data_IF_814408007786
#
_entry.id   IF_814408007786
#
_cell.length_a   1.000
_cell.length_b   1.000
_cell.length_c   1.000
_cell.angle_alpha   90.00
_cell.angle_beta   90.00
_cell.angle_gamma   90.00
#
_symmetry.space_group_name_H-M   'P 1'
#
loop_
_entity.id
_entity.type
_entity.pdbx_description
1 polymer ?
#
# COMPACT_ATOMS: atom_id res chain seq x y z
N UNK A 1 -0.29 -11.44 34.03
CA UNK A 1 1.24 -11.71 33.61
C UNK A 1 1.54 -11.41 31.94
N UNK A 2 1.98 -10.73 31.68
CA UNK A 2 2.26 -10.05 29.99
C UNK A 2 3.42 -11.31 29.34
N UNK A 3 2.78 -11.99 28.76
CA UNK A 3 3.61 -12.91 28.62
C UNK A 3 4.86 -12.15 27.71
N UNK A 4 6.21 -12.30 27.91
CA UNK A 4 6.97 -11.22 27.09
C UNK A 4 6.86 -11.51 25.48
N UNK A 5 6.36 -10.08 24.51
CA UNK A 5 6.32 -10.88 22.91
C UNK A 5 7.18 -10.05 22.47
N UNK A 6 8.72 -10.25 23.22
CA UNK A 6 9.60 -10.14 22.16
C UNK A 6 10.84 -10.78 23.12
N UNK A 7 12.40 -10.80 22.23
CA UNK A 7 13.05 -11.66 22.21
C UNK A 7 14.19 -10.70 22.61
N UNK A 8 14.84 -11.00 23.64
CA UNK A 8 16.37 -10.08 24.61
C UNK A 8 17.24 -9.27 23.02
N UNK A 9 16.92 -7.93 23.25
CA UNK A 9 17.76 -7.36 22.02
C UNK A 9 19.58 -7.66 22.85
N UNK A 10 20.03 -8.22 21.63
CA UNK A 10 21.86 -8.69 22.08
C UNK A 10 22.63 -7.56 21.41
N UNK A 11 22.11 -6.55 20.66
CA UNK A 11 22.83 -5.82 20.09
C UNK A 11 22.78 -4.57 21.32
N UNK A 12 24.37 -4.12 21.48
CA UNK A 12 24.89 -2.62 21.97
C UNK A 12 23.98 -1.72 22.16
N UNK A 13 23.87 -0.86 22.55
CA UNK A 13 23.19 0.60 22.50
C UNK A 13 23.83 1.28 21.79
N UNK A 14 23.25 2.27 21.31
CA UNK A 14 24.36 3.28 20.32
C UNK A 14 25.29 4.54 21.04
N UNK A 15 26.65 3.89 20.57
CA UNK A 15 27.56 4.43 21.87
C UNK A 15 27.97 6.12 21.49
N UNK A 16 26.95 7.03 20.71
CA UNK A 16 26.66 8.46 20.26
C UNK A 16 27.77 8.72 19.30
N UNK A 17 28.87 8.17 18.87
CA UNK A 17 29.63 7.99 17.32
C UNK A 17 28.67 7.84 16.46
N UNK A 18 28.78 8.59 15.28
CA UNK A 18 28.21 8.18 13.86
C UNK A 18 28.44 6.80 13.74
N UNK A 19 27.26 6.10 13.36
CA UNK A 19 27.54 4.55 12.94
C UNK A 19 28.62 4.59 11.50
N UNK A 20 29.59 3.61 11.57
CA UNK A 20 30.07 3.37 10.05
C UNK A 20 28.74 3.48 9.17
N UNK A 21 28.86 3.91 8.41
CA UNK A 21 27.69 3.37 6.77
C UNK A 21 27.57 2.06 6.96
N UNK A 22 26.37 1.33 6.50
CA UNK A 22 26.26 -0.04 6.25
C UNK A 22 27.03 -0.66 5.60
N UNK A 23 27.90 -1.79 5.77
CA UNK A 23 28.45 -2.42 4.68
C UNK A 23 27.89 -2.73 3.76
N UNK A 24 27.84 -2.52 2.93
CA UNK A 24 27.45 -2.51 1.19
C UNK A 24 27.68 -4.07 0.86
N UNK A 25 28.74 -4.59 1.68
CA UNK A 25 29.08 -6.10 1.56
C UNK A 25 28.32 -7.23 2.03
N UNK A 26 27.88 -6.46 3.10
CA UNK A 26 27.21 -7.25 3.86
C UNK A 26 25.60 -7.40 3.70
N UNK A 27 25.31 -6.18 3.62
CA UNK A 27 23.79 -6.14 3.12
C UNK A 27 23.33 -6.33 1.70
N UNK A 28 24.17 -5.96 0.89
CA UNK A 28 23.20 -6.78 -0.64
C UNK A 28 23.51 -8.04 -0.76
N UNK A 29 24.25 -8.70 -0.32
CA UNK A 29 24.08 -10.30 -0.52
C UNK A 29 22.75 -10.85 0.20
N UNK A 30 22.56 -10.07 1.74
CA UNK A 30 21.50 -10.53 2.83
C UNK A 30 20.44 -10.27 2.00
N UNK A 31 19.96 -8.84 1.74
CA UNK A 31 18.94 -8.62 0.84
C UNK A 31 18.42 -8.90 -0.61
N UNK A 32 19.69 -9.21 -1.49
CA UNK A 32 19.24 -10.66 -2.22
C UNK A 32 19.07 -11.75 -2.16
N UNK A 33 19.67 -12.79 -1.42
CA UNK A 33 19.47 -13.89 -0.72
C UNK A 33 17.76 -13.82 -0.21
N UNK A 34 17.39 -12.88 0.76
CA UNK A 34 16.07 -12.76 1.03
C UNK A 34 14.71 -12.28 -0.18
N UNK A 35 15.03 -11.56 -1.07
CA UNK A 35 14.48 -11.50 -2.38
C UNK A 35 14.16 -12.74 -2.98
N UNK A 36 15.20 -13.44 -3.17
CA UNK A 36 15.52 -14.74 -4.04
C UNK A 36 14.61 -16.03 -2.87
N UNK A 37 14.67 -15.81 -1.77
CA UNK A 37 13.56 -16.61 -1.09
C UNK A 37 12.09 -16.71 -1.36
N UNK A 38 11.83 -15.07 -0.98
CA UNK A 38 10.60 -14.84 -1.24
C UNK A 38 9.84 -15.42 -2.53
N UNK A 39 10.74 -14.86 -3.42
CA UNK A 39 10.57 -15.28 -5.01
C UNK A 39 10.46 -16.96 -5.33
N UNK A 40 11.03 -17.85 -4.35
CA UNK A 40 11.06 -18.83 -4.55
C UNK A 40 9.72 -19.56 -3.71
N UNK A 41 8.95 -18.72 -2.99
CA UNK A 41 8.08 -19.24 -2.02
C UNK A 41 6.64 -18.62 -2.77
N UNK A 42 6.73 -17.59 -3.95
CA UNK A 42 5.75 -17.09 -4.66
C UNK A 42 4.61 -17.77 -5.37
N UNK A 43 3.38 -17.94 -5.21
CA UNK A 43 2.55 -18.89 -5.57
C UNK A 43 2.42 -18.72 -7.25
N UNK A 44 1.74 -19.74 -8.01
CA UNK A 44 1.93 -19.59 -9.55
C UNK A 44 1.43 -18.63 -10.38
N UNK A 45 2.10 -17.36 -10.55
CA UNK A 45 1.33 -16.12 -11.51
C UNK A 45 0.73 -16.69 -12.69
N UNK A 46 0.35 -17.47 -13.06
CA UNK A 46 0.34 -17.42 -14.71
C UNK A 46 -1.47 -18.33 -14.79
N UNK A 47 -2.21 -18.75 -13.40
CA UNK A 47 -3.44 -18.98 -13.44
C UNK A 47 -4.10 -17.99 -14.32
N UNK A 48 -6.06 -18.55 -15.24
CA UNK A 48 -6.49 -17.76 -15.84
C UNK A 48 -6.81 -16.56 -14.54
N UNK A 49 -7.13 -17.04 -13.67
CA UNK A 49 -8.22 -16.11 -12.48
C UNK A 49 -6.75 -15.09 -11.71
N UNK A 50 -5.39 -15.36 -12.00
CA UNK A 50 -4.58 -14.51 -11.81
C UNK A 50 -4.66 -14.76 -10.47
N UNK A 51 -3.77 -13.77 -9.42
CA UNK A 51 -3.07 -13.87 -7.75
C UNK A 51 -4.04 -12.91 -7.10
N UNK A 52 -4.91 -13.42 -5.70
CA UNK A 52 -5.40 -12.82 -5.35
C UNK A 52 -4.13 -11.98 -4.08
N UNK A 53 -4.71 -10.76 -3.82
CA UNK A 53 -4.34 -9.95 -2.42
C UNK A 53 -3.99 -8.77 -2.85
N UNK A 54 -4.06 -8.14 -1.65
CA UNK A 54 -3.48 -6.84 -1.87
C UNK A 54 -2.17 -6.51 -0.74
N UNK A 55 -1.65 -5.24 -0.94
CA UNK A 55 -0.44 -5.18 -0.40
C UNK A 55 -0.24 -5.90 1.40
N UNK A 56 -0.90 -5.57 1.95
CA UNK A 56 -0.86 -6.70 3.05
C UNK A 56 -0.34 -7.75 3.34
N UNK A 57 -1.30 -8.86 2.63
CA UNK A 57 -1.00 -10.06 3.09
C UNK A 57 -0.69 -10.73 1.78
N UNK A 58 -0.53 -9.83 0.69
CA UNK A 58 -0.86 -10.19 -0.88
C UNK A 58 0.30 -10.70 -1.16
N UNK A 59 0.27 -10.65 -2.80
CA UNK A 59 1.26 -10.96 -3.62
C UNK A 59 1.60 -9.44 -4.28
N UNK A 60 0.65 -8.70 -4.19
CA UNK A 60 1.23 -7.36 -4.45
C UNK A 60 2.18 -6.85 -3.72
N UNK A 61 2.19 -7.02 -2.35
CA UNK A 61 3.23 -6.59 -1.58
C UNK A 61 4.58 -6.99 -1.96
N UNK A 62 4.31 -7.90 -2.52
CA UNK A 62 6.21 -8.45 -3.29
C UNK A 62 6.31 -7.71 -4.71
N UNK A 63 5.22 -7.20 -4.89
CA UNK A 63 6.11 -6.59 -6.42
C UNK A 63 6.27 -4.84 -5.65
N UNK A 64 5.44 -4.34 -4.72
CA UNK A 64 5.84 -2.95 -4.04
C UNK A 64 7.55 -3.22 -3.20
N UNK A 65 7.79 -4.55 -2.74
CA UNK A 65 9.02 -4.36 -2.06
C UNK A 65 9.62 -4.61 -3.50
N UNK A 66 9.72 -5.27 -4.48
CA UNK A 66 10.82 -5.65 -5.79
C UNK A 66 10.43 -3.63 -6.41
N UNK A 67 9.65 -3.27 -6.13
CA UNK A 67 9.63 -1.64 -6.54
C UNK A 67 10.17 -0.93 -6.04
N UNK A 68 10.39 -0.78 -4.70
CA UNK A 68 11.39 -0.22 -4.01
C UNK A 68 12.58 -0.30 -4.10
N UNK A 69 13.39 -1.76 -3.92
CA UNK A 69 14.49 -2.18 -4.17
C UNK A 69 14.77 -1.86 -5.56
N UNK A 70 14.36 -1.86 -6.56
CA UNK A 70 14.82 -1.65 -8.07
C UNK A 70 15.16 0.01 -7.93
N UNK A 71 14.19 0.83 -7.08
CA UNK A 71 14.78 2.35 -6.97
C UNK A 71 16.41 2.69 -5.78
N UNK A 72 16.66 1.33 -5.28
CA UNK A 72 17.80 1.39 -4.42
C UNK A 72 18.92 1.78 -5.44
N UNK A 73 19.76 2.60 -5.47
CA UNK A 73 20.74 3.04 -6.34
C UNK A 73 21.95 1.70 -5.95
N UNK A 74 22.12 1.07 -4.55
CA UNK A 74 22.79 -0.26 -4.51
C UNK A 74 22.73 -1.92 -5.24
N UNK A 75 21.38 -1.13 -5.96
CA UNK A 75 20.36 -2.26 -6.69
C UNK A 75 20.61 -1.87 -8.10
N UNK A 76 20.66 -0.83 -8.21
CA UNK A 76 21.48 -0.33 -9.78
C UNK A 76 21.24 -1.45 -11.15
N UNK A 77 22.55 -2.17 -10.83
CA UNK A 77 23.05 -3.26 -11.89
C UNK A 77 21.85 -4.28 -12.15
N UNK A 78 20.99 -4.84 -11.08
CA UNK A 78 19.59 -5.49 -10.89
C UNK A 78 17.93 -4.80 -11.13
N UNK A 79 18.44 -4.09 -11.58
CA UNK A 79 16.76 -2.75 -11.17
C UNK A 79 15.89 -3.52 -12.68
N UNK A 80 16.44 -3.74 -13.53
CA UNK A 80 15.60 -4.28 -14.64
C UNK A 80 14.80 -5.50 -14.50
N UNK A 81 15.82 -6.18 -13.40
CA UNK A 81 15.43 -7.94 -13.50
C UNK A 81 14.26 -7.70 -12.57
N UNK A 82 14.29 -6.89 -11.00
CA UNK A 82 13.56 -6.67 -10.23
C UNK A 82 12.20 -6.21 -10.87
N UNK A 83 12.49 -5.61 -11.63
CA UNK A 83 11.16 -4.35 -12.14
C UNK A 83 10.23 -5.48 -13.08
N UNK A 84 11.29 -6.29 -13.84
CA UNK A 84 10.36 -7.09 -14.67
C UNK A 84 9.86 -8.25 -14.26
N UNK A 85 10.42 -8.93 -12.44
CA UNK A 85 9.68 -9.66 -11.11
C UNK A 85 8.58 -9.05 -10.82
N UNK A 86 8.69 -7.79 -10.94
CA UNK A 86 6.80 -6.71 -10.20
C UNK A 86 6.60 -6.85 -11.13
N UNK A 87 6.46 -6.53 -12.16
CA UNK A 87 5.59 -6.81 -13.63
C UNK A 87 5.08 -8.38 -13.38
N UNK A 88 5.70 -9.31 -13.66
CA UNK A 88 4.98 -10.17 -13.81
C UNK A 88 3.82 -10.69 -12.34
N UNK A 89 4.06 -9.71 -10.97
CA UNK A 89 3.24 -10.01 -10.06
C UNK A 89 2.14 -9.41 -10.10
N UNK A 90 2.56 -7.94 -10.76
CA UNK A 90 1.21 -6.96 -10.66
C UNK A 90 0.21 -7.29 -11.84
N UNK A 91 0.54 -8.19 -12.85
CA UNK A 91 0.18 -8.42 -13.82
C UNK A 91 -0.65 -9.32 -13.46
N UNK A 92 -0.76 -10.37 -12.73
CA UNK A 92 -0.96 -11.59 -12.04
C UNK A 92 -2.23 -10.92 -11.24
N UNK A 93 -2.05 -9.75 -10.58
CA UNK A 93 -2.97 -9.22 -9.31
C UNK A 93 -4.16 -8.24 -10.04
N UNK A 94 -3.98 -7.41 -11.27
CA UNK A 94 -4.50 -7.27 -12.44
C UNK A 94 -5.91 -7.91 -12.68
N UNK A 95 -5.39 -9.14 -13.48
CA UNK A 95 -6.16 -10.46 -13.92
C UNK A 95 -7.11 -10.84 -12.95
N UNK A 96 -6.67 -10.52 -11.52
CA UNK A 96 -7.24 -11.17 -10.74
C UNK A 96 -8.37 -9.98 -10.46
N UNK A 97 -8.08 -8.95 -10.27
CA UNK A 97 -9.28 -7.70 -10.01
C UNK A 97 -9.74 -7.19 -11.23
N UNK A 98 -9.60 -7.38 -12.50
CA UNK A 98 -10.20 -7.23 -13.55
C UNK A 98 -11.25 -8.22 -14.05
N UNK A 99 -10.93 -9.76 -13.78
CA UNK A 99 -11.77 -10.73 -13.50
C UNK A 99 -12.90 -11.18 -12.58
N UNK A 100 -13.10 -9.82 -12.08
CA UNK A 100 -14.24 -10.40 -10.99
C UNK A 100 -13.71 -10.90 -9.20
N UNK A 101 -12.85 -10.91 -9.46
CA UNK A 101 -12.12 -11.64 -8.50
C UNK A 101 -12.03 -10.74 -6.89
N UNK A 102 -12.22 -9.13 -6.84
CA UNK A 102 -12.85 -8.56 -5.78
C UNK A 102 -14.18 -8.50 -5.39
N UNK A 103 -14.40 -9.96 -4.55
CA UNK A 103 -15.54 -9.81 -4.13
C UNK A 103 -16.06 -9.28 -2.88
N UNK A 104 -15.37 -8.23 -2.45
CA UNK A 104 -15.60 -6.94 -1.51
C UNK A 104 -15.55 -6.07 -2.12
N UNK A 105 -17.25 -5.39 -2.64
CA UNK A 105 -17.23 -3.68 -3.18
C UNK A 105 -16.32 -2.74 -1.91
N UNK A 106 -16.23 -3.19 -0.60
CA UNK A 106 -16.58 -2.08 0.30
C UNK A 106 -14.47 -2.14 0.36
N UNK A 107 -13.80 -2.97 0.13
CA UNK A 107 -11.99 -2.69 0.26
C UNK A 107 -11.71 -2.61 -1.28
N UNK A 108 -12.66 -2.19 -2.21
CA UNK A 108 -12.03 -1.61 -3.46
C UNK A 108 -10.96 -0.60 -3.56
N UNK A 109 -11.59 0.10 -2.51
CA UNK A 109 -10.69 1.36 -2.67
C UNK A 109 -9.45 1.72 -1.21
N UNK A 110 -9.32 0.36 -0.40
CA UNK A 110 -8.16 0.04 0.12
C UNK A 110 -6.85 0.01 -0.71
N UNK A 111 -6.23 0.96 0.48
CA UNK A 111 -4.79 0.58 -0.25
C UNK A 111 -3.73 -0.06 0.09
N UNK A 112 -4.01 -0.97 1.87
CA UNK A 112 -3.35 -2.27 1.62
C UNK A 112 -3.83 -3.59 1.46
N UNK A 113 -5.28 -3.37 1.73
CA UNK A 113 -5.83 -4.43 1.73
C UNK A 113 -6.90 -4.95 0.19
N UNK A 114 -6.84 -3.85 -0.74
CA UNK A 114 -7.67 -3.99 -1.77
C UNK A 114 -6.88 -3.55 -2.94
N UNK A 115 -7.81 -2.97 -3.84
CA UNK A 115 -7.44 -2.99 -5.46
C UNK A 115 -6.87 -1.47 -5.62
N UNK A 116 -7.08 -0.34 -5.27
CA UNK A 116 -6.24 0.99 -5.00
C UNK A 116 -4.81 0.40 -5.08
N UNK A 117 -4.38 -0.32 -4.07
CA UNK A 117 -2.87 -0.28 -3.64
C UNK A 117 -2.49 -1.23 -5.16
N UNK A 118 -3.39 -2.11 -5.59
CA UNK A 118 -2.96 -2.86 -6.68
C UNK A 118 -2.87 -2.16 -7.99
N UNK A 119 -3.42 -0.96 -8.01
CA UNK A 119 -3.11 -0.09 -9.16
C UNK A 119 -2.14 1.03 -8.89
N UNK A 120 -1.87 1.17 -7.90
CA UNK A 120 -1.20 2.24 -7.52
C UNK A 120 0.52 1.74 -7.58
N UNK A 121 0.75 0.21 -6.96
CA UNK A 121 1.53 -0.49 -7.58
C UNK A 121 1.92 -0.52 -8.96
N UNK A 122 0.96 -1.17 -9.78
CA UNK A 122 1.25 -1.27 -10.94
C UNK A 122 1.57 -0.21 -11.81
N UNK A 123 0.93 1.19 -11.98
CA UNK A 123 1.39 1.99 -11.89
C UNK A 123 2.58 2.55 -11.72
N UNK A 124 3.17 2.63 -10.99
CA UNK A 124 4.55 2.87 -10.18
C UNK A 124 5.42 1.59 -11.13
N UNK A 125 5.51 0.35 -11.10
CA UNK A 125 6.63 -0.58 -12.04
C UNK A 125 5.95 -0.05 -13.55
N UNK A 126 4.82 0.12 -13.94
CA UNK A 126 4.90 0.45 -15.96
C UNK A 126 5.12 1.87 -15.48
N UNK A 127 5.37 2.74 -14.98
CA UNK A 127 6.21 3.83 -15.82
C UNK A 127 7.43 4.11 -15.18
N UNK A 128 7.88 3.07 -14.52
CA UNK A 128 9.52 2.52 -14.21
C UNK A 128 9.97 1.79 -15.09
N UNK A 129 9.15 1.28 -16.16
CA UNK A 129 9.77 0.39 -17.04
C UNK A 129 9.36 1.20 -18.67
N UNK A 130 8.72 2.21 -18.60
CA UNK A 130 8.50 2.93 -19.94
C UNK A 130 7.42 2.30 -20.34
N UNK A 131 6.22 1.61 -19.82
CA UNK A 131 5.23 0.85 -20.42
C UNK A 131 3.95 1.81 -20.39
N UNK A 132 3.04 1.79 -22.05
CA UNK A 132 2.17 2.46 -22.08
C UNK A 132 1.02 2.28 -20.89
N UNK A 133 0.60 0.66 -20.46
CA UNK A 133 -0.26 0.90 -19.33
C UNK A 133 -0.86 1.71 -18.58
N UNK A 134 0.66 2.07 -17.90
CA UNK A 134 0.60 3.21 -17.07
C UNK A 134 -0.28 3.88 -17.21
N UNK A 135 -0.84 4.48 -17.85
CA UNK A 135 -1.75 5.74 -17.59
C UNK A 135 -3.49 5.00 -17.64
N UNK A 136 -3.60 3.82 -18.02
CA UNK A 136 -5.07 3.39 -18.15
C UNK A 136 -4.91 2.62 -16.73
N UNK A 137 -3.56 2.57 -15.49
CA UNK A 137 -3.38 1.94 -14.56
C UNK A 137 -4.03 2.65 -13.64
N UNK A 138 -2.98 3.96 -13.92
CA UNK A 138 -3.42 5.12 -13.21
C UNK A 138 -5.05 5.77 -13.13
N UNK A 139 -5.43 5.75 -14.18
CA UNK A 139 -6.96 6.02 -14.40
C UNK A 139 -7.80 5.35 -13.77
N UNK A 140 -7.83 4.22 -13.48
CA UNK A 140 -8.66 3.18 -12.54
C UNK A 140 -8.25 3.78 -11.14
N UNK A 141 -7.18 4.11 -10.86
CA UNK A 141 -6.83 4.32 -9.34
C UNK A 141 -7.43 5.66 -9.20
N UNK A 142 -7.64 6.36 -10.12
CA UNK A 142 -8.05 7.67 -9.81
C UNK A 142 -9.96 7.00 -10.00
N UNK A 143 -10.30 6.67 -10.71
CA UNK A 143 -11.57 6.40 -10.14
C UNK A 143 -12.43 6.02 -8.98
N UNK A 144 -11.59 5.31 -8.31
CA UNK A 144 -11.76 4.55 -6.69
C UNK A 144 -11.85 6.20 -5.80
N UNK A 145 -11.46 7.53 -6.31
CA UNK A 145 -11.94 8.42 -5.34
C UNK A 145 -13.19 8.70 -5.36
N UNK A 146 -14.01 8.51 -5.94
CA UNK A 146 -15.44 8.15 -5.72
C UNK A 146 -16.42 7.82 -5.23
N UNK A 147 -15.59 6.21 -4.91
CA UNK A 147 -15.64 5.54 -4.02
C UNK A 147 -15.58 5.97 -2.56
N UNK A 148 -14.54 6.79 -2.20
CA UNK A 148 -14.02 7.16 -0.77
C UNK A 148 -14.54 8.71 -0.80
N UNK A 149 -15.88 9.12 -1.65
CA UNK A 149 -16.03 10.45 -1.08
C UNK A 149 -17.31 10.51 -0.75
N UNK A 150 -18.83 9.43 -0.73
CA UNK A 150 -19.52 9.25 0.27
C UNK A 150 -19.58 9.39 1.87
N UNK A 151 -20.37 9.93 2.97
CA UNK A 151 -19.68 9.73 4.10
C UNK A 151 -19.65 8.23 4.74
N UNK A 152 -20.98 7.45 3.83
CA UNK A 152 -21.12 6.03 4.40
C UNK A 152 -20.50 4.87 3.37
N UNK A 153 -19.03 5.51 2.94
CA UNK A 153 -18.31 4.59 2.33
C UNK A 153 -18.18 2.96 2.72
N UNK A 154 -18.07 2.67 4.02
CA UNK A 154 -17.46 1.90 4.87
C UNK A 154 -18.97 1.69 5.98
N UNK A 155 -19.60 0.96 6.07
CA UNK A 155 -20.27 0.64 7.18
C UNK A 155 -20.04 0.54 8.58
N UNK A 156 -18.44 -0.33 8.36
CA UNK A 156 -17.75 -0.71 9.66
C UNK A 156 -17.19 0.81 9.86
N UNK A 157 -16.69 1.41 9.59
CA UNK A 157 -15.88 2.66 9.46
C UNK A 157 -15.02 2.79 8.18
N UNK A 158 -15.21 4.03 7.80
CA UNK A 158 -14.10 4.44 7.06
C UNK A 158 -13.19 5.19 6.65
N UNK A 159 -12.56 5.21 7.84
CA UNK A 159 -11.60 6.56 7.91
C UNK A 159 -10.21 5.93 8.08
N UNK A 160 -9.94 4.64 8.22
CA UNK A 160 -8.39 4.20 8.89
C UNK A 160 -7.94 3.97 7.40
N UNK A 161 -6.59 3.37 8.17
CA UNK A 161 -5.50 3.44 7.29
C UNK A 161 -5.46 2.05 6.33
N UNK A 162 -6.21 1.26 7.00
CA UNK A 162 -5.75 -0.53 6.08
C UNK A 162 -7.03 -0.39 4.74
N UNK A 163 -7.92 0.25 5.17
CA UNK A 163 -9.23 -0.26 4.15
C UNK A 163 -9.84 1.56 3.90
N UNK A 164 -9.82 2.36 5.01
CA UNK A 164 -10.46 3.37 4.80
C UNK A 164 -9.43 4.51 3.97
N UNK A 165 -10.39 5.96 4.11
CA UNK A 165 -10.08 7.12 3.47
C UNK A 165 -8.51 7.38 3.35
N UNK A 166 -8.03 6.90 5.16
CA UNK A 166 -6.49 7.52 5.08
C UNK A 166 -5.80 6.83 4.01
N UNK A 167 -6.34 5.39 4.20
CA UNK A 167 -5.36 4.28 3.17
C UNK A 167 -5.40 4.95 1.92
N UNK A 168 -6.85 5.62 1.26
CA UNK A 168 -6.48 5.47 -0.05
C UNK A 168 -5.83 7.02 -0.47
N UNK A 169 -5.78 8.15 0.33
CA UNK A 169 -4.78 9.61 0.90
C UNK A 169 -3.48 9.02 0.63
N UNK A 170 -3.24 8.15 1.40
CA UNK A 170 -1.79 8.13 1.44
C UNK A 170 -1.30 7.22 0.14
N UNK A 171 -2.15 6.31 -0.65
CA UNK A 171 -1.86 5.78 -1.97
C UNK A 171 -1.37 6.46 -2.84
N UNK A 172 -2.50 7.82 -2.85
CA UNK A 172 -2.52 9.05 -3.68
C UNK A 172 -1.17 9.71 -3.14
N UNK A 173 -0.76 10.17 -1.85
CA UNK A 173 0.61 10.82 -2.20
C UNK A 173 1.89 10.08 -2.33
N UNK A 174 1.92 8.68 -1.78
CA UNK A 174 2.83 7.64 -2.49
C UNK A 174 3.13 7.78 -3.82
N UNK A 175 1.97 7.51 -4.55
CA UNK A 175 1.83 7.94 -6.10
C UNK A 175 2.32 9.05 -7.04
N UNK A 176 1.69 10.50 -5.80
CA UNK A 176 2.42 12.11 -6.41
C UNK A 176 3.43 12.16 -6.17
N UNK A 177 4.34 11.55 -5.04
CA UNK A 177 6.11 11.77 -4.85
C UNK A 177 7.04 10.79 -5.77
N UNK A 178 6.39 9.47 -5.37
CA UNK A 178 7.28 8.68 -6.83
C UNK A 178 6.82 9.15 -8.17
N UNK A 179 6.11 9.80 -8.89
CA UNK A 179 5.62 9.92 -10.00
C UNK A 179 6.04 10.94 -10.33
N UNK A 180 6.61 12.08 -9.85
CA UNK A 180 6.17 14.03 -9.74
C UNK A 180 4.91 14.42 -10.53
N UNK A 181 4.19 14.15 -10.10
CA UNK A 181 3.05 14.10 -11.12
C UNK A 181 1.77 14.81 -10.08
N UNK A 182 1.20 15.36 -10.18
CA UNK A 182 -0.70 15.39 -9.59
C UNK A 182 -1.19 14.01 -10.03
N UNK A 183 -2.00 13.27 -9.08
CA UNK A 183 -2.82 12.14 -9.17
C UNK A 183 -3.87 12.28 -9.17
N UNK A 184 -4.66 13.10 -8.09
CA UNK A 184 -5.70 13.85 -7.56
C UNK A 184 -5.90 14.78 -7.66
N UNK A 185 -7.29 15.65 -8.20
CA UNK A 185 -7.50 17.08 -8.55
C UNK A 185 -7.38 17.61 -6.44
N UNK A 186 -7.41 19.39 -6.36
CA UNK A 186 -7.37 19.52 -5.45
C UNK A 186 -9.05 19.71 -4.92
N UNK A 187 -9.72 19.61 -5.53
CA UNK A 187 -11.38 18.98 -5.21
C UNK A 187 -11.25 17.85 -4.86
N UNK A 188 -11.11 16.67 -5.55
CA UNK A 188 -11.10 15.59 -4.59
C UNK A 188 -9.79 15.12 -3.63
N UNK A 189 -8.98 15.84 -3.31
CA UNK A 189 -8.07 15.66 -2.32
C UNK A 189 -9.49 16.39 -1.13
N UNK A 190 -9.75 17.40 -1.39
CA UNK A 190 -10.42 18.53 -0.20
C UNK A 190 -11.98 17.53 0.19
N UNK A 191 -12.01 16.77 -1.14
CA UNK A 191 -13.76 16.19 -0.48
C UNK A 191 -13.49 15.14 -0.07
N UNK A 192 -12.83 14.03 -0.02
CA UNK A 192 -12.09 13.02 1.05
C UNK A 192 -11.87 13.68 2.05
N UNK A 193 -10.87 14.78 2.53
CA UNK A 193 -10.15 15.36 3.81
C UNK A 193 -11.48 15.88 4.37
N UNK A 194 -12.94 16.26 3.88
CA UNK A 194 -14.10 16.82 4.27
C UNK A 194 -14.57 15.48 4.86
N UNK A 195 -14.94 14.48 3.96
CA UNK A 195 -15.86 13.56 4.66
C UNK A 195 -14.85 12.87 5.88
N UNK A 196 -13.92 13.06 5.90
CA UNK A 196 -12.91 12.16 7.05
C UNK A 196 -13.43 13.35 8.27
N UNK A 197 -13.38 15.01 7.94
CA UNK A 197 -13.70 15.28 8.95
C UNK A 197 -15.18 15.31 9.81
N UNK A 198 -16.13 15.45 8.68
CA UNK A 198 -17.47 15.17 9.08
C UNK A 198 -18.28 14.14 9.44
N UNK A 199 -17.29 12.85 9.50
CA UNK A 199 -17.28 11.55 9.72
C UNK A 199 -17.13 11.21 11.33
N UNK A 200 -15.67 11.98 11.51
CA UNK A 200 -14.92 12.44 12.86
C UNK A 200 -16.30 12.68 13.80
N UNK A 201 -16.68 14.25 13.30
CA UNK A 201 -17.81 15.16 14.01
C UNK A 201 -18.58 14.34 14.39
N UNK A 202 -19.85 13.44 13.30
CA UNK A 202 -20.59 12.95 13.53
C UNK A 202 -20.48 11.18 14.71
N UNK A 203 -19.78 11.28 14.44
CA UNK A 203 -19.31 9.97 15.37
C UNK A 203 -18.88 10.42 17.14
N UNK A 204 -18.09 11.62 17.38
CA UNK A 204 -17.72 12.36 17.98
C UNK A 204 -19.25 12.78 18.89
N UNK A 205 -20.02 13.50 18.35
CA UNK A 205 -21.71 14.12 18.58
C UNK A 205 -22.28 12.57 18.92
N UNK A 206 -22.69 11.61 18.31
CA UNK A 206 -23.27 10.50 18.68
C UNK A 206 -23.08 9.65 20.09
N UNK A 207 -21.82 9.76 20.19
CA UNK A 207 -21.09 8.59 20.69
C UNK A 207 -20.80 9.42 22.07
N UNK A 208 -20.87 11.02 22.42
CA UNK A 208 -20.63 12.00 23.37
C UNK A 208 -19.14 11.96 23.89
N UNK A 209 -18.42 11.93 22.88
CA UNK A 209 -16.94 12.18 22.78
C UNK A 209 -16.45 13.55 23.60
N UNK A 210 -15.95 13.56 24.67
CA UNK A 210 -15.19 14.93 25.00
C UNK A 210 -14.45 15.66 23.90
N UNK A 211 -13.83 14.84 22.66
CA UNK A 211 -13.17 15.03 21.66
C UNK A 211 -14.00 15.85 20.21
N UNK A 212 -13.46 16.25 19.54
CA UNK A 212 -13.68 17.59 18.56
C UNK A 212 -14.31 16.19 17.71
N UNK A 213 -13.26 15.56 17.40
CA UNK A 213 -13.00 13.83 16.50
C UNK A 213 -13.13 12.53 16.86
N UNK A 214 -13.73 11.82 16.44
CA UNK A 214 -13.52 10.55 16.99
C UNK A 214 -14.05 9.77 15.98
N UNK A 215 -13.46 8.31 15.77
CA UNK A 215 -13.26 7.21 14.49
C UNK A 215 -13.81 5.62 15.30
N UNK A 216 -14.41 5.20 14.77
CA UNK A 216 -14.10 3.77 15.12
C UNK A 216 -14.20 2.42 13.86
N UNK A 217 -13.43 1.67 13.78
CA UNK A 217 -13.42 0.36 13.00
C UNK A 217 -13.98 -0.95 13.47
N UNK A 218 -15.05 -1.34 12.73
CA UNK A 218 -15.84 -2.40 13.63
C UNK A 218 -16.42 -2.36 15.39
N UNK A 219 -16.60 -1.09 15.57
CA UNK A 219 -17.27 -0.36 16.72
C UNK A 219 -16.42 -0.10 17.52
N UNK A 220 -14.84 -0.73 17.26
CA UNK A 220 -13.68 -0.36 18.00
C UNK A 220 -12.85 0.92 17.59
N UNK A 221 -12.92 1.85 18.99
CA UNK A 221 -12.07 2.94 18.86
C UNK A 221 -10.15 2.59 18.86
N UNK A 222 -9.83 3.02 17.82
CA UNK A 222 -8.06 2.32 16.96
C UNK A 222 -7.54 3.68 17.94
N UNK A 223 -6.43 3.28 18.63
CA UNK A 223 -5.87 4.69 18.82
C UNK A 223 -4.44 4.61 17.59
N UNK A 224 -4.31 3.38 17.23
CA UNK A 224 -3.07 3.12 16.52
C UNK A 224 -3.75 2.68 14.97
#
# INVERSE_FOLDING_TARGET
MESQRCFTNRFDDYPGSPAAAPDRDAAVPLVTATIERILRELPPLGGPRGCPGGLYGGVAGVAYMLYHVAQCPLFAPSRDTYLRAARRVVDACLRYQEGGGEADTDTRAAFLLGGAGVYAVAALVYRALGLPEFSRTLDKFRELSEVCAPLSFLECGSDELFVGRAGYLCAALVLKQRLGMEVLTSEQIKSICLAILESGKQYAVKKRKPFPLMYSYYGTEYLG
#
